data_IF_704995058472
#
_entry.id   IF_704995058472
#
_cell.length_a   1.000
_cell.length_b   1.000
_cell.length_c   1.000
_cell.angle_alpha   90.00
_cell.angle_beta   90.00
_cell.angle_gamma   90.00
#
_symmetry.space_group_name_H-M   'P 1'
#
loop_
_entity.id
_entity.type
_entity.pdbx_description
1 polymer ?
#
# COMPACT_ATOMS: atom_id res chain seq x y z
N UNK A 1 6.34 -23.70 12.35
CA UNK A 1 5.38 -22.73 10.93
C UNK A 1 5.90 -21.14 11.24
N UNK A 2 6.92 -20.95 10.21
CA UNK A 2 7.40 -19.64 10.27
C UNK A 2 6.33 -19.11 8.79
N UNK A 3 5.97 -18.24 9.22
CA UNK A 3 5.15 -17.25 8.49
C UNK A 3 6.76 -16.56 7.61
N UNK A 4 6.31 -16.65 6.02
CA UNK A 4 6.93 -15.69 5.54
C UNK A 4 7.03 -14.53 5.58
N UNK A 5 5.74 -13.93 5.97
CA UNK A 5 5.28 -12.21 5.82
C UNK A 5 6.27 -11.64 6.81
N UNK A 6 7.00 -12.00 8.15
CA UNK A 6 7.53 -11.54 9.07
C UNK A 6 9.13 -11.60 8.49
N UNK A 7 9.73 -10.61 8.46
CA UNK A 7 11.09 -10.71 9.15
C UNK A 7 12.03 -10.69 9.65
N UNK A 8 11.12 -10.75 11.12
CA UNK A 8 11.48 -11.10 12.48
C UNK A 8 11.14 -12.30 12.67
N UNK A 9 12.20 -13.39 13.25
CA UNK A 9 12.17 -14.53 13.76
C UNK A 9 11.64 -14.30 15.24
N UNK A 10 11.41 -13.12 16.08
CA UNK A 10 11.04 -13.18 17.44
C UNK A 10 10.22 -12.35 17.62
N UNK A 11 9.07 -12.35 18.38
CA UNK A 11 8.62 -11.15 19.26
C UNK A 11 9.16 -9.69 19.67
N UNK A 12 10.31 -10.27 20.20
CA UNK A 12 11.45 -8.97 21.05
C UNK A 12 12.10 -8.06 19.45
N UNK A 13 12.38 -9.45 18.42
CA UNK A 13 12.95 -8.41 17.20
C UNK A 13 12.01 -7.71 16.63
N UNK A 14 10.25 -7.85 16.59
CA UNK A 14 9.31 -7.33 16.12
C UNK A 14 8.89 -5.98 16.65
N UNK A 15 8.44 -6.16 18.23
CA UNK A 15 8.80 -5.03 19.52
C UNK A 15 10.00 -4.13 18.74
N UNK A 16 11.10 -4.32 18.51
CA UNK A 16 11.80 -3.93 18.40
C UNK A 16 12.30 -2.79 17.42
N UNK A 17 11.89 -3.29 15.92
CA UNK A 17 10.99 -2.92 15.12
C UNK A 17 10.13 -1.89 14.39
N UNK A 18 9.71 -1.94 15.77
CA UNK A 18 8.48 -0.80 15.75
C UNK A 18 8.51 -0.18 16.13
N UNK A 19 8.92 -0.55 17.54
CA UNK A 19 9.58 0.87 18.30
C UNK A 19 10.44 2.05 17.59
N UNK A 20 11.54 1.33 16.93
CA UNK A 20 12.59 2.58 16.65
C UNK A 20 11.83 3.15 15.49
N UNK A 21 11.00 2.32 14.64
CA UNK A 21 10.46 3.30 13.56
C UNK A 21 9.40 4.22 13.91
N UNK A 22 8.60 3.55 14.82
CA UNK A 22 7.52 4.89 16.07
C UNK A 22 8.40 6.30 15.86
N UNK A 23 9.58 6.04 17.19
CA UNK A 23 10.70 6.84 16.87
C UNK A 23 10.93 7.68 15.98
N UNK A 24 11.33 7.05 14.79
CA UNK A 24 11.70 7.61 13.59
C UNK A 24 10.63 8.48 12.69
N UNK A 25 9.59 8.19 12.98
CA UNK A 25 8.70 8.65 12.53
C UNK A 25 8.25 10.37 13.34
N UNK A 26 7.99 10.04 14.72
CA UNK A 26 8.13 11.39 15.76
C UNK A 26 9.10 12.01 15.70
N UNK A 27 10.32 11.95 15.29
CA UNK A 27 11.39 12.68 15.42
C UNK A 27 11.35 13.36 14.35
N UNK A 28 10.62 13.02 12.78
CA UNK A 28 10.52 13.53 11.56
C UNK A 28 9.03 14.28 11.59
N UNK A 29 8.91 14.33 12.83
CA UNK A 29 7.68 14.59 12.65
C UNK A 29 6.02 14.49 12.19
N UNK A 30 6.01 12.85 11.35
CA UNK A 30 5.56 12.58 10.64
C UNK A 30 4.13 11.83 11.56
N UNK A 31 4.76 11.40 12.92
CA UNK A 31 3.89 11.09 13.69
C UNK A 31 3.59 11.71 14.84
N UNK A 32 2.56 11.60 15.71
CA UNK A 32 2.62 12.67 16.70
C UNK A 32 1.89 11.43 17.80
N UNK A 33 2.08 11.23 19.25
CA UNK A 33 1.75 10.89 20.35
C UNK A 33 0.36 12.05 21.32
N UNK A 34 -0.91 11.14 20.62
CA UNK A 34 -2.32 11.94 21.40
C UNK A 34 -2.42 11.30 22.81
N UNK A 35 -2.62 12.57 23.84
CA UNK A 35 -2.60 12.28 24.99
C UNK A 35 -4.08 11.94 25.46
N UNK A 36 -4.49 10.69 25.57
CA UNK A 36 -5.92 10.28 25.59
C UNK A 36 -5.75 9.49 27.50
N UNK A 37 -6.86 9.65 28.25
CA UNK A 37 -7.10 9.50 29.58
C UNK A 37 -7.02 8.14 29.46
N UNK A 38 -7.27 7.01 28.35
CA UNK A 38 -7.92 5.21 28.06
C UNK A 38 -6.42 4.91 28.67
N UNK A 39 -5.27 5.43 28.92
CA UNK A 39 -4.03 4.52 29.44
C UNK A 39 -2.84 3.75 28.64
N UNK A 40 -3.51 3.99 27.55
CA UNK A 40 -3.29 3.32 26.37
C UNK A 40 -2.33 4.63 25.45
N UNK A 41 -1.52 4.48 25.18
CA UNK A 41 -0.58 5.77 24.26
C UNK A 41 -1.37 5.19 22.98
N UNK A 42 -1.93 6.35 22.21
CA UNK A 42 -2.44 6.23 21.46
C UNK A 42 -1.17 7.31 20.35
N UNK A 43 -1.47 6.95 18.88
CA UNK A 43 -0.68 8.13 17.91
C UNK A 43 -1.22 7.83 16.37
N UNK A 44 -1.31 9.18 16.24
CA UNK A 44 -1.59 9.48 14.92
C UNK A 44 -1.03 10.57 13.85
N UNK A 45 -1.07 9.99 12.70
CA UNK A 45 0.10 10.37 11.51
C UNK A 45 -0.16 11.96 11.34
N UNK A 46 0.88 12.46 10.89
CA UNK A 46 0.70 14.12 10.63
C UNK A 46 0.38 14.04 8.87
N UNK A 47 -0.07 15.46 8.69
CA UNK A 47 0.24 15.75 7.47
C UNK A 47 1.80 15.65 6.74
N UNK A 48 3.02 15.59 7.44
CA UNK A 48 3.98 15.55 7.22
C UNK A 48 4.12 14.26 6.68
N UNK A 49 3.58 13.12 7.31
CA UNK A 49 3.73 11.97 6.98
C UNK A 49 3.61 12.11 5.34
N UNK A 50 4.32 11.97 4.60
CA UNK A 50 4.62 12.02 3.11
C UNK A 50 3.97 10.24 3.13
N UNK A 51 2.84 9.62 2.50
CA UNK A 51 2.93 8.33 1.84
C UNK A 51 3.85 8.72 0.57
N UNK A 52 4.99 8.03 0.64
CA UNK A 52 6.36 8.66 -0.42
C UNK A 52 5.70 8.05 -1.70
N UNK A 53 4.49 9.04 -2.08
CA UNK A 53 4.57 9.18 -3.71
C UNK A 53 5.60 9.92 -4.00
N UNK A 54 6.47 9.50 -4.43
CA UNK A 54 7.46 9.71 -5.64
C UNK A 54 7.14 10.83 -6.32
N UNK A 55 7.05 11.85 -5.44
CA UNK A 55 7.64 13.39 -6.02
C UNK A 55 8.45 13.42 -7.26
N UNK A 56 8.90 12.70 -7.86
CA UNK A 56 9.74 13.12 -9.02
C UNK A 56 9.67 15.10 -9.45
N UNK A 57 9.86 15.58 -8.86
CA UNK A 57 10.12 17.38 -9.40
C UNK A 57 11.05 17.22 -10.12
N UNK A 58 11.47 17.08 -11.43
CA UNK A 58 12.18 17.71 -12.40
C UNK A 58 12.06 18.68 -12.29
N UNK A 59 13.56 19.54 -11.45
CA UNK A 59 13.73 21.03 -11.86
C UNK A 59 15.48 20.64 -12.89
N UNK A 60 14.89 20.95 -14.17
CA UNK A 60 15.98 20.90 -14.93
C UNK A 60 16.32 22.75 -14.72
N UNK A 61 17.90 22.71 -14.51
CA UNK A 61 18.94 23.40 -14.86
C UNK A 61 20.04 23.54 -14.41
N UNK A 62 20.98 22.98 -15.23
CA UNK A 62 22.63 22.45 -15.51
C UNK A 62 23.49 23.59 -14.90
N UNK A 63 24.69 23.25 -14.97
CA UNK A 63 25.21 22.38 -14.65
C UNK A 63 26.89 22.51 -13.81
N UNK A 64 27.41 22.28 -12.87
CA UNK A 64 28.71 22.33 -12.48
C UNK A 64 29.32 21.13 -11.66
N UNK A 65 30.08 20.28 -12.12
CA UNK A 65 31.45 20.15 -11.37
C UNK A 65 31.42 18.65 -10.35
N UNK A 66 31.15 17.10 -10.72
CA UNK A 66 31.99 16.05 -10.55
C UNK A 66 31.66 15.28 -10.34
N UNK A 67 32.22 13.95 -10.53
CA UNK A 67 31.36 12.59 -11.39
C UNK A 67 31.74 11.69 -9.77
N UNK A 68 30.71 11.78 -8.82
CA UNK A 68 30.02 10.96 -7.62
C UNK A 68 29.24 9.29 -8.53
N UNK A 69 30.40 8.84 -8.71
CA UNK A 69 30.19 7.34 -9.41
C UNK A 69 28.81 6.39 -8.20
N UNK A 70 27.05 7.48 -8.28
CA UNK A 70 26.53 6.01 -7.73
C UNK A 70 26.26 5.00 -9.03
N UNK A 71 26.39 3.99 -8.86
CA UNK A 71 25.81 2.82 -9.35
C UNK A 71 24.36 3.11 -8.99
N UNK A 72 23.22 3.76 -9.90
CA UNK A 72 21.96 3.27 -9.71
C UNK A 72 21.67 2.29 -10.03
N UNK A 73 21.47 1.40 -8.70
CA UNK A 73 20.92 -0.13 -8.85
C UNK A 73 20.05 -0.15 -9.50
N UNK A 74 19.81 -1.43 -10.84
CA UNK A 74 18.54 -1.55 -11.42
C UNK A 74 17.45 -1.74 -10.26
N UNK A 75 17.14 -1.35 -9.18
CA UNK A 75 15.87 -1.94 -8.39
C UNK A 75 14.79 -0.25 -8.26
N UNK A 76 14.93 0.68 -9.06
CA UNK A 76 14.23 1.89 -9.21
C UNK A 76 12.68 0.96 -9.69
N UNK A 77 13.02 0.43 -10.89
CA UNK A 77 11.60 0.14 -11.87
C UNK A 77 10.82 -0.95 -10.93
N UNK A 78 11.90 -2.01 -9.84
CA UNK A 78 10.98 -2.85 -9.01
C UNK A 78 10.05 -2.79 -7.95
N UNK A 79 10.79 -1.25 -7.47
CA UNK A 79 10.25 -0.63 -6.62
C UNK A 79 8.71 -0.25 -6.70
N UNK A 80 8.96 0.98 -7.89
CA UNK A 80 7.62 1.02 -8.58
C UNK A 80 6.27 0.16 -9.14
N UNK A 81 6.71 -1.15 -9.60
CA UNK A 81 6.07 -2.28 -9.62
C UNK A 81 5.71 -2.50 -8.56
N UNK A 82 6.19 -2.52 -7.20
CA UNK A 82 5.61 -3.27 -6.14
C UNK A 82 4.37 -2.11 -5.66
N UNK A 83 4.98 -0.73 -5.33
CA UNK A 83 4.29 0.44 -5.00
C UNK A 83 3.00 0.26 -5.71
N UNK A 84 3.07 -0.12 -7.29
CA UNK A 84 1.70 -0.04 -7.83
C UNK A 84 0.79 -1.75 -7.48
N UNK A 85 1.62 -2.71 -7.52
CA UNK A 85 1.11 -3.65 -6.91
C UNK A 85 -0.25 -3.83 -5.32
N UNK A 86 0.67 -2.97 -4.68
CA UNK A 86 0.13 -2.81 -3.33
C UNK A 86 -1.19 -1.81 -3.59
N UNK A 87 -1.17 -0.45 -4.25
CA UNK A 87 -2.13 0.07 -4.63
C UNK A 87 -3.41 -0.71 -5.61
N UNK A 88 -3.26 -1.27 -6.45
CA UNK A 88 -4.35 -2.26 -7.00
C UNK A 88 -4.78 -3.56 -5.97
N UNK A 89 -3.57 -3.66 -5.28
CA UNK A 89 -4.80 -4.45 -3.85
C UNK A 89 -5.35 -4.05 -3.03
N UNK A 90 -4.86 -2.72 -2.59
CA UNK A 90 -6.08 -2.03 -1.51
C UNK A 90 -7.08 -1.72 -2.57
N UNK A 91 -7.04 -0.84 -3.56
CA UNK A 91 -8.04 -0.59 -4.93
C UNK A 91 -9.56 -2.21 -4.79
N UNK A 92 -8.76 -3.11 -5.22
CA UNK A 92 -9.38 -4.39 -5.14
C UNK A 92 -10.15 -4.93 -4.07
N UNK A 93 -9.81 -4.83 -3.06
CA UNK A 93 -10.28 -4.56 -1.53
C UNK A 93 -11.76 -3.63 -1.39
N UNK A 94 -11.16 -2.87 -1.52
CA UNK A 94 -12.43 -1.77 -1.32
C UNK A 94 -13.42 -1.99 -2.38
N UNK A 95 -12.91 -2.25 -3.75
CA UNK A 95 -14.07 -2.73 -4.39
C UNK A 95 -15.00 -4.16 -4.32
N UNK A 96 -14.23 -5.28 -3.72
CA UNK A 96 -15.06 -6.49 -3.23
C UNK A 96 -15.85 -5.95 -1.57
N UNK A 97 -15.48 -4.86 -1.25
CA UNK A 97 -16.02 -4.43 0.26
C UNK A 97 -17.54 -3.79 -0.54
N UNK A 98 -17.43 -3.16 -1.54
CA UNK A 98 -18.60 -2.14 -2.21
C UNK A 98 -19.12 -3.58 -2.80
N UNK A 99 -19.15 -4.40 -3.01
CA UNK A 99 -19.30 -5.42 -3.83
C UNK A 99 -20.70 -6.61 -2.92
N UNK A 100 -20.15 -6.40 -2.18
CA UNK A 100 -20.25 -7.38 -0.89
C UNK A 100 -21.49 -6.71 -0.43
N UNK A 101 -21.30 -4.86 0.09
CA UNK A 101 -22.30 -4.15 0.63
C UNK A 101 -23.27 -4.21 -0.33
N UNK A 102 -23.20 -3.96 -1.51
CA UNK A 102 -24.81 -3.83 -2.42
C UNK A 102 -25.20 -5.20 -2.52
N UNK A 103 -24.98 -6.07 -2.46
CA UNK A 103 -25.57 -7.83 -2.40
C UNK A 103 -26.43 -7.78 -0.67
N UNK A 104 -25.72 -7.42 0.18
CA UNK A 104 -26.02 -7.39 1.62
C UNK A 104 -27.68 -6.88 1.60
N UNK A 105 -27.31 -5.35 0.90
CA UNK A 105 -28.22 -4.57 0.73
C UNK A 105 -29.90 -4.43 -0.24
N UNK A 106 -29.53 -5.12 -1.14
CA UNK A 106 -30.35 -6.24 -1.94
C UNK A 106 -31.43 -7.23 -1.61
N UNK A 107 -30.61 -7.69 -0.71
CA UNK A 107 -30.77 -8.76 0.07
C UNK A 107 -32.17 -8.54 1.30
N UNK A 108 -31.25 -7.41 1.68
CA UNK A 108 -32.25 -6.55 2.96
C UNK A 108 -33.23 -5.91 2.25
N UNK A 109 -33.23 -4.98 1.80
CA UNK A 109 -33.81 -4.09 0.77
C UNK A 109 -34.03 -4.05 -0.26
N UNK A 110 -35.11 -5.20 -1.22
CA UNK A 110 -34.96 -5.79 -2.26
C UNK A 110 -35.86 -4.55 -3.09
N UNK A 111 -36.60 -3.38 -2.61
CA UNK A 111 -37.25 -2.11 -3.58
C UNK A 111 -36.41 -1.31 -4.23
N UNK A 112 -35.04 -1.35 -3.42
CA UNK A 112 -34.02 -0.81 -4.29
C UNK A 112 -32.65 -1.42 -5.03
N UNK A 113 -32.95 -2.69 -5.39
CA UNK A 113 -32.79 -3.68 -6.06
C UNK A 113 -32.25 -2.75 -7.49
N UNK A 114 -33.35 -2.18 -8.40
CA UNK A 114 -33.23 -1.58 -9.55
C UNK A 114 -32.02 -0.37 -9.38
N UNK A 115 -31.83 0.46 -8.54
CA UNK A 115 -30.93 1.12 -8.46
C UNK A 115 -29.01 1.04 -8.31
N UNK A 116 -29.54 -0.48 -7.12
CA UNK A 116 -28.67 -1.06 -6.53
C UNK A 116 -27.76 -1.58 -7.93
N UNK A 117 -28.19 -2.53 -8.68
CA UNK A 117 -27.76 -3.61 -9.13
C UNK A 117 -26.76 -3.19 -10.39
N UNK A 118 -26.75 -1.49 -10.78
CA UNK A 118 -25.86 -1.37 -11.89
C UNK A 118 -24.75 -0.85 -10.85
N UNK A 119 -24.70 -0.83 -9.55
CA UNK A 119 -24.05 -0.21 -8.86
C UNK A 119 -22.65 -1.65 -8.35
N UNK A 120 -23.71 -2.17 -8.21
CA UNK A 120 -23.03 -3.54 -8.13
C UNK A 120 -22.40 -4.12 -9.53
N UNK A 121 -22.56 -4.23 -10.82
CA UNK A 121 -22.32 -4.34 -11.71
C UNK A 121 -20.69 -3.69 -11.92
N UNK A 122 -21.17 -2.56 -11.75
CA UNK A 122 -19.58 -1.71 -11.98
C UNK A 122 -18.84 -2.39 -10.84
N UNK A 123 -19.09 -2.23 -9.52
CA UNK A 123 -18.03 -2.43 -8.25
C UNK A 123 -17.47 -3.49 -8.90
N UNK A 124 -18.29 -4.90 -9.29
CA UNK A 124 -17.94 -6.10 -8.99
C UNK A 124 -17.05 -6.20 -10.90
N UNK A 125 -17.37 -5.47 -11.79
CA UNK A 125 -16.63 -5.51 -13.26
C UNK A 125 -15.08 -4.29 -12.59
N UNK A 126 -14.99 -3.57 -11.99
CA UNK A 126 -13.57 -3.21 -11.08
C UNK A 126 -12.89 -3.88 -10.79
N UNK A 127 -13.34 -4.65 -10.14
CA UNK A 127 -13.00 -5.77 -8.61
C UNK A 127 -11.83 -6.68 -10.21
N UNK A 128 -12.74 -7.09 -10.77
CA UNK A 128 -12.41 -8.06 -12.22
C UNK A 128 -11.24 -7.66 -12.95
N UNK A 129 -11.40 -6.03 -13.23
CA UNK A 129 -10.63 -5.66 -13.79
C UNK A 129 -8.79 -5.39 -12.57
N UNK A 130 -9.10 -5.05 -11.91
CA UNK A 130 -7.89 -5.08 -10.73
C UNK A 130 -7.22 -6.13 -10.96
N UNK A 131 -7.93 -7.27 -10.14
CA UNK A 131 -7.61 -9.02 -10.57
C UNK A 131 -7.09 -8.85 -11.60
N UNK A 132 -7.32 -8.96 -12.42
CA UNK A 132 -5.85 -8.46 -14.00
C UNK A 132 -5.07 -8.29 -13.78
N UNK A 133 -4.80 -6.86 -13.35
CA UNK A 133 -3.97 -6.13 -12.89
C UNK A 133 -3.36 -6.59 -11.80
N UNK A 134 -3.74 -6.75 -10.99
CA UNK A 134 -2.61 -7.65 -10.04
C UNK A 134 -1.80 -9.10 -10.49
N UNK A 135 -2.37 -10.12 -10.89
CA UNK A 135 -1.71 -11.15 -11.90
C UNK A 135 -0.89 -10.68 -12.91
N UNK A 136 -1.08 -9.66 -13.56
CA UNK A 136 -0.50 -9.02 -14.64
C UNK A 136 1.05 -8.76 -13.79
N UNK A 137 0.98 -7.81 -12.85
CA UNK A 137 2.15 -7.14 -12.07
C UNK A 137 2.99 -8.14 -11.16
N UNK A 138 2.47 -9.23 -10.59
CA UNK A 138 2.80 -10.26 -9.76
C UNK A 138 3.84 -11.25 -10.86
N UNK A 139 2.65 -11.38 -11.91
CA UNK A 139 3.28 -12.56 -13.14
C UNK A 139 5.04 -11.21 -13.63
N UNK A 140 4.91 -10.32 -13.91
CA UNK A 140 6.06 -9.64 -13.90
C UNK A 140 7.25 -9.67 -13.29
N UNK A 141 6.71 -9.51 -11.55
CA UNK A 141 7.56 -9.52 -10.89
C UNK A 141 7.90 -10.47 -10.14
N UNK A 142 7.75 -12.02 -10.57
CA UNK A 142 8.09 -13.16 -10.37
C UNK A 142 8.94 -13.33 -11.45
N UNK A 143 9.03 -12.84 -13.05
CA UNK A 143 10.12 -13.27 -13.62
C UNK A 143 11.39 -12.42 -13.62
N UNK A 144 11.22 -11.73 -12.98
CA UNK A 144 12.52 -10.43 -12.83
C UNK A 144 13.07 -10.99 -11.44
N UNK A 145 12.45 -11.80 -10.60
CA UNK A 145 12.39 -12.75 -9.33
C UNK A 145 13.56 -14.01 -9.72
N UNK A 146 13.61 -14.48 -10.51
CA UNK A 146 13.75 -15.89 -11.30
C UNK A 146 13.69 -16.72 -10.23
N UNK A 147 11.92 -16.51 -9.99
CA UNK A 147 11.19 -17.58 -9.31
C UNK A 147 10.44 -18.15 -10.68
N UNK A 148 10.56 -18.04 -11.94
CA UNK A 148 10.43 -18.82 -13.10
C UNK A 148 11.22 -19.99 -13.02
N UNK A 149 11.08 -21.16 -12.08
CA UNK A 149 11.30 -22.94 -12.97
C UNK A 149 10.16 -23.26 -12.83
#
# INVERSE_FOLDING_TARGET
MNNSACLHSSKKAARQFVYRNMLRLIDNGELTKVVVDSGWPLYRLTPLFKTQECATTIVTTAPSAAPVRATVTNDIPRQSLQERLNRHKLEMLSAMGETEEYDAICSEIPELQDDIQPLYNQSRDKCSKLLGRVKALESLLARQTGLAQ
#
